data_IF_211252053007
#
_entry.id   IF_211252053007
#
_cell.length_a   1.000
_cell.length_b   1.000
_cell.length_c   1.000
_cell.angle_alpha   90.00
_cell.angle_beta   90.00
_cell.angle_gamma   90.00
#
_symmetry.space_group_name_H-M   'P 1'
#
loop_
_entity.id
_entity.type
_entity.pdbx_description
1 polymer ?
#
# COMPACT_ATOMS: atom_id res chain seq x y z
N UNK A 1 2.98 9.89 19.24
CA UNK A 1 1.76 10.94 18.64
C UNK A 1 0.40 10.15 19.29
N UNK A 2 -0.51 11.29 19.51
CA UNK A 2 -1.91 11.40 19.86
C UNK A 2 -2.53 10.69 18.08
N UNK A 3 -3.59 10.34 18.62
CA UNK A 3 -4.88 9.62 17.56
C UNK A 3 -5.34 10.69 16.95
N UNK A 4 -5.57 11.86 17.17
CA UNK A 4 -5.79 13.21 16.53
C UNK A 4 -4.96 13.98 16.02
N UNK A 5 -3.98 14.04 16.28
CA UNK A 5 -2.74 14.26 15.65
C UNK A 5 -2.51 13.42 14.13
N UNK A 6 -2.37 12.12 14.73
CA UNK A 6 -2.22 11.02 13.66
C UNK A 6 -3.48 11.37 12.28
N UNK A 7 -5.05 11.53 12.94
CA UNK A 7 -5.76 11.48 11.91
C UNK A 7 -5.56 12.59 11.42
N UNK A 8 -5.34 14.02 11.76
CA UNK A 8 -4.72 15.23 11.09
C UNK A 8 -4.02 14.98 9.93
N UNK A 9 -2.56 14.48 10.23
CA UNK A 9 -1.68 14.53 9.32
C UNK A 9 -2.08 13.86 8.75
N UNK A 10 -2.57 12.54 8.58
CA UNK A 10 -2.88 11.68 7.35
C UNK A 10 -4.04 12.12 6.39
N UNK A 11 -4.88 12.95 7.30
CA UNK A 11 -5.96 13.58 6.44
C UNK A 11 -5.29 14.72 5.37
N UNK A 12 -4.13 15.35 5.72
CA UNK A 12 -3.77 16.12 4.81
C UNK A 12 -2.92 15.43 3.94
N UNK A 13 -2.05 14.33 4.26
CA UNK A 13 -1.47 13.77 3.10
C UNK A 13 -2.57 13.34 1.94
N UNK A 14 -3.45 12.56 2.09
CA UNK A 14 -4.60 12.17 1.60
C UNK A 14 -4.76 13.39 0.72
N UNK A 15 -5.01 14.38 1.00
CA UNK A 15 -5.68 15.56 0.53
C UNK A 15 -4.86 16.04 -1.22
N UNK A 16 -3.29 15.89 -0.26
CA UNK A 16 -2.00 16.31 -1.17
C UNK A 16 -2.16 15.09 -2.29
N UNK A 17 -2.65 13.93 -1.77
CA UNK A 17 -2.34 12.60 -3.44
C UNK A 17 -3.12 12.72 -3.95
N UNK A 18 -4.10 13.13 -3.60
CA UNK A 18 -5.71 13.68 -4.58
C UNK A 18 -5.36 14.74 -5.57
N UNK A 19 -4.89 15.64 -4.41
CA UNK A 19 -4.07 17.19 -5.91
C UNK A 19 -2.88 16.65 -6.45
N UNK A 20 -2.06 15.80 -6.55
CA UNK A 20 -1.16 15.56 -6.95
C UNK A 20 -1.82 14.31 -8.18
N UNK A 21 -2.88 13.61 -8.05
CA UNK A 21 -3.55 12.42 -9.36
C UNK A 21 -3.78 13.79 -9.98
N UNK A 22 -4.29 14.60 -10.06
CA UNK A 22 -5.28 15.47 -11.01
C UNK A 22 -3.93 16.25 -11.84
N UNK A 23 -2.54 16.17 -11.30
CA UNK A 23 -1.81 16.54 -11.81
C UNK A 23 -0.52 15.50 -12.59
N UNK A 24 -1.09 14.35 -12.55
CA UNK A 24 -0.53 13.12 -13.56
C UNK A 24 -0.56 13.25 -14.53
N UNK A 25 0.75 13.12 -15.49
CA UNK A 25 0.52 12.84 -16.74
C UNK A 25 -0.06 11.63 -17.73
N UNK A 26 -0.18 10.86 -16.66
CA UNK A 26 -0.29 9.18 -16.79
C UNK A 26 -1.03 8.80 -15.84
N UNK A 27 -2.15 7.88 -16.64
CA UNK A 27 -3.01 6.96 -16.29
C UNK A 27 -2.27 6.26 -15.24
N UNK A 28 -1.53 5.37 -14.83
CA UNK A 28 -0.54 4.49 -14.24
C UNK A 28 -0.32 5.70 -12.86
N UNK A 29 0.12 6.67 -12.85
CA UNK A 29 0.89 7.64 -11.86
C UNK A 29 -0.36 7.75 -11.00
N UNK A 30 -1.78 7.98 -11.77
CA UNK A 30 -2.77 8.77 -11.50
C UNK A 30 -3.54 8.04 -10.37
N UNK A 31 -3.73 6.44 -11.24
CA UNK A 31 -4.20 5.51 -10.53
C UNK A 31 -3.43 4.97 -8.71
N UNK A 32 -2.12 4.80 -9.21
CA UNK A 32 -1.08 4.87 -7.77
C UNK A 32 -1.54 5.72 -6.66
N UNK A 33 -1.76 7.31 -6.75
CA UNK A 33 -1.94 8.29 -6.16
C UNK A 33 -3.11 8.06 -5.51
N UNK A 34 -4.37 8.02 -6.50
CA UNK A 34 -5.32 7.58 -6.28
C UNK A 34 -5.82 6.41 -5.16
N UNK A 35 -5.34 5.33 -5.38
CA UNK A 35 -5.20 4.24 -4.49
C UNK A 35 -5.02 4.05 -2.64
N UNK A 36 -3.61 5.26 -3.46
CA UNK A 36 -3.12 5.68 -2.16
C UNK A 36 -4.11 6.10 -1.25
N UNK A 37 -4.97 7.17 -1.86
CA UNK A 37 -5.76 8.15 -1.23
C UNK A 37 -6.65 7.32 -0.85
N UNK A 38 -6.94 6.49 -0.96
CA UNK A 38 -8.27 5.67 -0.74
C UNK A 38 -7.95 4.45 0.35
N UNK A 39 -6.51 3.63 0.59
CA UNK A 39 -6.38 3.27 1.52
C UNK A 39 -6.33 4.03 2.98
N UNK A 40 -5.17 5.84 2.65
CA UNK A 40 -5.51 6.76 3.55
C UNK A 40 -6.95 6.95 4.28
N UNK A 41 -7.78 6.95 3.24
CA UNK A 41 -9.76 6.91 3.90
C UNK A 41 -10.01 6.37 4.77
N UNK A 42 -9.42 5.22 4.27
CA UNK A 42 -10.10 3.52 5.07
C UNK A 42 -9.36 4.02 6.91
N UNK A 43 -8.10 4.13 6.72
CA UNK A 43 -7.28 4.53 8.20
C UNK A 43 -7.65 5.44 8.64
N UNK A 44 -8.09 6.99 8.10
CA UNK A 44 -8.59 8.01 8.57
C UNK A 44 -10.23 7.85 9.03
N UNK A 45 -10.56 6.58 8.78
CA UNK A 45 -11.89 6.26 9.20
C UNK A 45 -11.73 5.71 10.69
N UNK A 46 -10.96 5.04 10.82
CA UNK A 46 -10.67 4.05 12.11
C UNK A 46 -10.19 5.11 12.79
N UNK A 47 -9.00 6.02 12.58
CA UNK A 47 -8.99 6.92 13.94
C UNK A 47 -9.88 7.75 14.12
N UNK A 48 -10.94 8.10 13.45
CA UNK A 48 -11.92 8.73 13.59
C UNK A 48 -12.54 8.72 14.65
N UNK A 49 -13.16 6.61 14.79
CA UNK A 49 -13.76 6.05 15.32
C UNK A 49 -13.49 5.70 16.79
N UNK A 50 -12.07 5.75 16.73
CA UNK A 50 -11.45 5.91 17.75
C UNK A 50 -11.41 6.93 18.63
N UNK A 51 -11.09 8.01 17.93
CA UNK A 51 -11.04 9.39 18.45
C UNK A 51 -12.47 9.98 18.63
N UNK A 52 -13.63 8.93 18.42
CA UNK A 52 -15.04 9.56 19.17
C UNK A 52 -15.48 8.71 19.82
N UNK A 53 -14.76 7.42 19.84
CA UNK A 53 -14.78 5.93 20.93
C UNK A 53 -14.43 7.15 22.45
N UNK A 54 -13.28 6.66 22.62
CA UNK A 54 -12.15 7.91 23.60
C UNK A 54 -12.88 9.25 24.11
N UNK A 55 -13.36 10.05 23.22
CA UNK A 55 -14.29 10.89 23.67
C UNK A 55 -15.31 11.14 24.65
N UNK A 56 -16.33 9.70 24.17
CA UNK A 56 -17.50 9.12 25.02
C UNK A 56 -17.40 8.28 26.19
N UNK A 57 -16.06 7.15 25.73
CA UNK A 57 -15.86 6.54 27.27
C UNK A 57 -14.81 6.32 28.36
N UNK A 58 -13.75 7.56 27.67
CA UNK A 58 -12.62 7.67 28.37
C UNK A 58 -11.57 6.54 27.51
N UNK A 59 -10.18 7.08 28.15
CA UNK A 59 -9.44 6.04 27.10
C UNK A 59 -9.12 4.97 28.03
N UNK A 60 -9.88 4.34 28.90
CA UNK A 60 -9.67 3.25 29.33
C UNK A 60 -10.24 1.70 28.92
N UNK A 61 -10.84 2.22 27.88
CA UNK A 61 -11.25 0.85 26.86
C UNK A 61 -10.16 0.70 25.47
N UNK A 62 -8.86 0.32 26.26
CA UNK A 62 -7.85 0.35 25.07
C UNK A 62 -8.18 -0.66 24.14
N UNK A 63 -9.34 -1.73 24.56
CA UNK A 63 -9.14 -2.80 23.52
C UNK A 63 -10.68 -3.41 22.66
N UNK A 64 -11.43 -1.47 22.88
CA UNK A 64 -12.52 -1.84 21.93
C UNK A 64 -12.43 -1.84 20.14
N UNK A 65 -11.52 -0.75 19.92
CA UNK A 65 -10.58 -0.53 18.48
C UNK A 65 -9.50 -0.82 18.16
N UNK A 66 -8.83 -1.62 18.34
CA UNK A 66 -7.69 -2.16 18.50
C UNK A 66 -7.60 -2.38 16.86
N UNK A 67 -6.98 -1.79 15.99
CA UNK A 67 -7.23 -1.71 14.69
C UNK A 67 -5.34 -1.65 14.38
N UNK A 68 -4.98 -3.29 14.07
CA UNK A 68 -3.18 -3.26 13.93
C UNK A 68 -2.62 -2.59 12.85
N UNK A 69 -3.73 -1.99 11.38
CA UNK A 69 -3.05 -1.57 10.65
C UNK A 69 -3.95 -2.64 9.12
N UNK A 70 -3.57 -2.42 8.13
CA UNK A 70 -2.89 -3.20 7.00
C UNK A 70 -1.22 -3.22 7.82
N UNK A 71 -0.36 -4.52 7.57
CA UNK A 71 0.96 -4.68 7.83
C UNK A 71 1.81 -3.96 7.21
N UNK A 72 1.25 -3.69 5.83
CA UNK A 72 1.76 -3.14 4.21
C UNK A 72 0.40 -2.68 3.47
N UNK A 73 0.72 -1.35 2.80
CA UNK A 73 0.20 -1.35 1.59
C UNK A 73 0.87 -1.49 0.40
N UNK A 74 0.34 -2.39 -0.36
CA UNK A 74 0.53 -2.49 -1.67
C UNK A 74 -0.27 -2.04 -2.61
N UNK A 75 0.77 -0.72 -3.58
CA UNK A 75 -0.28 0.03 -4.56
C UNK A 75 0.05 -0.93 -5.72
N UNK A 76 1.14 -1.11 -6.30
CA UNK A 76 1.51 -1.76 -7.93
C UNK A 76 1.30 -3.43 -7.59
N UNK A 77 2.09 -4.41 -7.18
CA UNK A 77 2.09 -5.83 -7.11
C UNK A 77 2.54 -6.11 -5.69
N UNK A 78 1.59 -7.08 -5.05
CA UNK A 78 2.27 -8.11 -3.90
C UNK A 78 2.48 -9.27 -4.36
N UNK A 79 4.32 -9.52 -4.13
CA UNK A 79 4.57 -11.13 -4.35
C UNK A 79 4.72 -11.72 -2.81
N UNK A 80 4.26 -12.79 -2.86
CA UNK A 80 4.64 -14.10 -1.48
C UNK A 80 4.97 -14.77 -2.32
N UNK A 81 5.88 -15.28 -1.88
CA UNK A 81 7.02 -16.73 -2.27
C UNK A 81 7.24 -17.51 -0.90
N UNK A 82 6.42 -19.09 -1.17
CA UNK A 82 6.34 -20.11 -0.18
C UNK A 82 7.79 -20.92 -0.26
N UNK A 83 8.74 -20.45 0.41
CA UNK A 83 10.17 -21.49 0.26
C UNK A 83 10.04 -22.88 0.34
N UNK A 84 8.85 -23.52 1.35
CA UNK A 84 8.64 -24.70 1.70
C UNK A 84 8.38 -25.89 0.17
N UNK A 85 7.03 -24.89 -0.33
CA UNK A 85 6.76 -25.65 -1.75
C UNK A 85 7.20 -25.33 -2.33
N UNK A 86 8.21 -23.89 -3.07
CA UNK A 86 9.26 -23.43 -4.17
C UNK A 86 8.40 -22.85 -5.14
N UNK A 87 7.17 -22.32 -4.39
CA UNK A 87 5.99 -21.77 -4.84
C UNK A 87 6.23 -20.47 -4.99
N UNK A 88 5.62 -19.45 -5.84
CA UNK A 88 5.29 -17.74 -5.41
C UNK A 88 3.72 -17.87 -6.28
N UNK A 89 2.90 -16.34 -6.07
CA UNK A 89 1.64 -15.59 -6.38
C UNK A 89 2.21 -14.21 -6.53
N UNK A 90 1.69 -13.99 -7.61
CA UNK A 90 1.32 -12.42 -7.75
C UNK A 90 0.25 -11.98 -7.19
N UNK A 91 -0.27 -11.11 -6.49
CA UNK A 91 -1.33 -10.09 -6.41
C UNK A 91 -2.55 -11.43 -5.53
N UNK A 92 -2.06 -12.12 -4.89
CA UNK A 92 -3.46 -13.00 -4.53
C UNK A 92 -3.39 -14.10 -5.76
N UNK A 93 -2.79 -14.03 -6.29
CA UNK A 93 -3.42 -14.55 -8.26
C UNK A 93 -3.18 -16.17 -8.13
N UNK A 94 -2.69 -16.90 -9.16
CA UNK A 94 -2.67 -18.34 -9.53
C UNK A 94 -0.86 -18.58 -8.80
N UNK A 95 -0.45 -20.07 -8.22
CA UNK A 95 0.50 -20.56 -7.82
C UNK A 95 1.41 -20.83 -8.60
N UNK A 96 2.82 -20.32 -9.16
CA UNK A 96 3.48 -20.89 -10.34
C UNK A 96 5.02 -21.19 -9.53
N UNK A 97 5.50 -22.14 -10.10
CA UNK A 97 6.29 -23.31 -9.44
C UNK A 97 7.86 -22.65 -10.13
N UNK A 98 8.88 -22.32 -8.41
CA UNK A 98 9.75 -21.69 -8.94
C UNK A 98 11.24 -22.40 -9.73
N UNK A 99 10.66 -23.81 -9.30
CA UNK A 99 11.17 -24.78 -10.05
C UNK A 99 11.04 -25.14 -11.90
N UNK A 100 9.59 -25.19 -12.13
CA UNK A 100 9.19 -25.14 -13.20
C UNK A 100 8.81 -24.13 -14.15
N UNK A 101 8.29 -23.16 -13.75
CA UNK A 101 7.84 -22.11 -14.39
C UNK A 101 9.27 -20.75 -14.37
N UNK A 102 9.68 -20.73 -12.75
CA UNK A 102 11.30 -20.37 -13.23
C UNK A 102 10.66 -19.06 -12.45
N UNK A 103 11.80 -18.40 -12.10
CA UNK A 103 11.17 -16.83 -10.85
C UNK A 103 10.92 -16.02 -11.66
N UNK A 104 9.72 -14.88 -11.01
CA UNK A 104 8.91 -14.04 -11.40
C UNK A 104 10.13 -12.90 -11.44
N UNK A 105 10.09 -12.37 -12.85
CA UNK A 105 10.88 -11.25 -13.16
C UNK A 105 10.28 -9.71 -12.85
N UNK A 106 11.23 -9.42 -11.74
CA UNK A 106 10.63 -7.40 -11.15
C UNK A 106 11.13 -6.70 -11.81
N UNK A 107 9.92 -5.67 -12.66
CA UNK A 107 10.14 -4.38 -13.52
C UNK A 107 10.11 -3.22 -12.28
N UNK A 108 11.11 -2.44 -11.97
CA UNK A 108 11.05 -2.09 -11.16
C UNK A 108 10.00 -0.23 -11.55
N UNK A 109 9.57 0.22 -11.36
CA UNK A 109 8.91 1.12 -10.99
C UNK A 109 9.26 2.10 -10.67
N UNK A 110 9.80 3.25 -11.78
CA UNK A 110 10.44 4.47 -11.86
C UNK A 110 10.07 5.91 -11.13
N UNK A 111 10.62 6.75 -10.27
CA UNK A 111 9.89 7.94 -9.78
C UNK A 111 9.57 8.78 -10.60
N UNK A 112 9.90 8.91 -12.16
CA UNK A 112 9.58 9.29 -13.69
C UNK A 112 7.74 8.63 -13.94
N UNK A 113 7.52 7.21 -13.76
CA UNK A 113 6.75 6.48 -13.67
C UNK A 113 5.44 6.66 -12.73
N UNK A 114 5.80 6.72 -11.66
CA UNK A 114 5.01 7.36 -10.08
C UNK A 114 4.46 8.44 -9.87
N UNK A 115 5.20 9.67 -10.55
CA UNK A 115 5.26 11.15 -10.78
C UNK A 115 5.02 11.71 -9.47
N UNK A 116 5.99 11.29 -8.12
CA UNK A 116 6.89 12.07 -7.39
C UNK A 116 5.42 11.24 -6.32
N UNK A 117 5.14 9.58 -6.25
CA UNK A 117 4.68 8.87 -5.22
C UNK A 117 5.66 8.66 -4.09
N UNK A 118 7.15 8.74 -4.54
CA UNK A 118 8.13 7.96 -3.14
C UNK A 118 8.14 9.53 -2.63
N UNK A 119 7.95 10.61 -2.33
CA UNK A 119 7.44 11.61 -1.05
C UNK A 119 6.40 11.27 -0.37
N UNK A 120 5.39 10.56 -0.87
CA UNK A 120 4.57 10.56 0.11
C UNK A 120 4.36 8.97 0.96
N UNK A 121 5.52 8.04 0.04
CA UNK A 121 5.96 6.72 0.80
C UNK A 121 6.63 7.39 1.72
N UNK A 122 7.61 8.07 1.81
CA UNK A 122 8.57 8.35 2.30
C UNK A 122 8.16 9.55 3.91
N UNK A 123 7.11 10.33 3.37
CA UNK A 123 6.23 10.96 4.99
C UNK A 123 5.77 9.72 5.51
N UNK A 124 4.93 9.00 4.62
CA UNK A 124 3.89 8.41 5.45
C UNK A 124 4.79 6.87 6.60
N UNK A 125 5.87 6.68 6.21
CA UNK A 125 6.67 5.48 6.97
C UNK A 125 7.20 6.32 8.08
N UNK A 126 7.15 7.85 8.44
CA UNK A 126 7.31 8.36 9.66
C UNK A 126 6.48 8.42 10.36
N UNK A 127 5.14 8.07 9.98
CA UNK A 127 3.45 7.85 10.78
C UNK A 127 3.35 6.58 10.74
N UNK A 128 4.15 5.64 10.84
CA UNK A 128 4.32 4.09 10.79
C UNK A 128 3.20 3.21 9.64
N UNK A 129 2.88 4.06 8.44
CA UNK A 129 2.13 3.81 7.41
C UNK A 129 3.02 3.13 6.77
N UNK A 130 3.24 1.61 6.18
CA UNK A 130 4.44 1.01 5.17
C UNK A 130 3.30 1.34 3.96
N UNK A 131 4.04 1.45 2.83
CA UNK A 131 3.65 1.08 1.45
C UNK A 131 4.73 0.91 0.33
N UNK A 132 4.60 0.38 -0.23
CA UNK A 132 5.42 -0.69 -1.02
C UNK A 132 4.58 -0.21 -2.82
N UNK A 133 5.43 0.29 -3.81
CA UNK A 133 5.33 1.16 -4.82
C UNK A 133 6.25 0.58 -5.63
N UNK A 134 7.16 -0.60 -5.46
CA UNK A 134 8.44 -0.61 -5.94
C UNK A 134 8.55 -1.19 -7.51
N UNK A 135 7.71 -2.22 -7.48
CA UNK A 135 8.03 -3.71 -8.76
C UNK A 135 6.62 -3.78 -9.25
N UNK A 136 6.87 -4.54 -10.56
CA UNK A 136 5.31 -5.11 -11.17
C UNK A 136 6.41 -6.17 -11.38
N UNK A 137 5.63 -6.96 -11.01
CA UNK A 137 5.70 -9.06 -10.91
C UNK A 137 5.50 -8.99 -12.19
N UNK A 138 6.09 -10.02 -13.13
CA UNK A 138 5.73 -10.93 -14.15
C UNK A 138 5.95 -11.95 -14.30
N UNK A 139 5.36 -13.42 -13.78
CA UNK A 139 5.21 -14.58 -13.84
C UNK A 139 6.08 -14.96 -15.23
N UNK A 140 6.80 -16.31 -14.49
CA UNK A 140 7.79 -16.39 -15.81
C UNK A 140 6.97 -17.78 -16.48
N UNK A 141 6.29 -17.05 -16.77
CA UNK A 141 5.30 -18.36 -17.97
C UNK A 141 6.84 -18.66 -19.25
N UNK A 142 6.83 -20.49 -19.31
CA UNK A 142 7.76 -21.16 -20.24
C UNK A 142 7.98 -20.37 -21.75
N UNK A 143 9.05 -20.04 -22.15
CA UNK A 143 9.75 -19.95 -22.99
C UNK A 143 8.74 -20.70 -23.81
N UNK A 144 7.56 -20.43 -24.52
CA UNK A 144 7.20 -21.73 -25.70
C UNK A 144 8.50 -21.49 -26.75
N UNK A 145 9.18 -22.34 -27.22
CA UNK A 145 10.57 -21.96 -28.09
C UNK A 145 9.47 -22.01 -29.34
N UNK A 146 10.31 -21.00 -30.46
CA UNK A 146 9.61 -20.54 -31.82
C UNK A 146 10.78 -20.74 -32.24
#
# INVERSE_FOLDING_TARGET
MDTLEQFTVLSGIRIQLRAQAIACKTAFARDLHERLAQHLAYICKKLRLEIAGAARFGNDDEGAFGWEGPDEIHLIDALYIDHGSREYQINGEDWYSLDGDGEPIASPATAEQTEGLDRFIEELAQYGVLVTANYVFIPCEEQVAA
#
